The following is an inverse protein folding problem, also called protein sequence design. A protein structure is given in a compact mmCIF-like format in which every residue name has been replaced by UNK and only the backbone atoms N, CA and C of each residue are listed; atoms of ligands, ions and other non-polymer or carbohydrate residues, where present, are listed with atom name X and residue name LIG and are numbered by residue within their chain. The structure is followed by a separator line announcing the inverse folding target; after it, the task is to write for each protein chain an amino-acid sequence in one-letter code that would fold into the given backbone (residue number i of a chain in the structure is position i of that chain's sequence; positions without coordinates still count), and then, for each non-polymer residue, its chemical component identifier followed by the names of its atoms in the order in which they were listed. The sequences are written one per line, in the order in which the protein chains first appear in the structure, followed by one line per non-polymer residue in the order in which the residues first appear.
data_IF_441426210617
#
_entry.id   IF_441426210617
#
_cell.length_a   1.000
_cell.length_b   1.000
_cell.length_c   1.000
_cell.angle_alpha   90.00
_cell.angle_beta   90.00
_cell.angle_gamma   90.00
#
_symmetry.space_group_name_H-M   'P 1'
#
loop_
_entity.id
_entity.type
_entity.pdbx_description
1 polymer ?
#
# COMPACT_ATOMS: atom_id res chain seq x y z
N UNK A 1 -5.66 -8.29 32.07
CA UNK A 1 -5.66 -6.93 31.64
C UNK A 1 -4.57 -6.75 30.57
N UNK A 2 -5.05 -5.89 29.78
CA UNK A 2 -4.21 -5.57 28.29
C UNK A 2 -2.81 -5.31 28.91
N UNK A 3 -2.76 -4.31 29.44
CA UNK A 3 -1.03 -4.09 30.15
C UNK A 3 -0.45 -5.19 30.35
N UNK A 4 -0.99 -6.04 31.08
CA UNK A 4 -0.27 -7.52 31.67
C UNK A 4 0.30 -8.42 29.75
N UNK A 5 -0.61 -8.04 29.10
CA UNK A 5 -0.23 -9.20 28.00
C UNK A 5 1.05 -8.22 26.76
N UNK A 6 0.70 -6.30 27.11
CA UNK A 6 1.82 -5.81 26.29
C UNK A 6 2.87 -6.26 27.26
N UNK A 7 3.19 -6.09 28.31
CA UNK A 7 4.46 -6.11 29.14
C UNK A 7 5.14 -7.74 28.85
N UNK A 8 4.28 -8.89 28.77
CA UNK A 8 4.66 -9.94 28.43
C UNK A 8 5.00 -10.46 27.20
N UNK A 9 4.53 -9.77 26.34
CA UNK A 9 4.50 -9.69 24.57
C UNK A 9 6.51 -8.57 24.54
N UNK A 10 6.42 -7.52 24.86
CA UNK A 10 7.71 -6.65 24.59
C UNK A 10 8.65 -7.79 25.40
N UNK A 11 8.86 -8.50 26.17
CA UNK A 11 9.37 -9.77 26.52
C UNK A 11 9.48 -10.44 26.17
N UNK A 12 9.05 -11.06 25.33
CA UNK A 12 8.76 -12.06 24.16
C UNK A 12 9.74 -11.90 23.33
N UNK A 13 11.02 -12.66 23.57
CA UNK A 13 12.27 -12.91 22.34
C UNK A 13 12.24 -13.60 21.34
N UNK A 14 10.53 -13.85 20.86
CA UNK A 14 10.50 -14.66 19.53
C UNK A 14 9.55 -13.69 18.66
N UNK A 15 9.39 -14.19 17.44
CA UNK A 15 8.87 -13.18 16.20
C UNK A 15 7.07 -13.34 16.66
N UNK A 16 6.91 -12.00 16.08
CA UNK A 16 5.62 -11.85 16.98
C UNK A 16 4.53 -11.25 15.52
N UNK A 17 3.51 -12.09 15.19
CA UNK A 17 2.30 -11.60 14.24
C UNK A 17 1.40 -11.18 14.69
N UNK A 18 1.12 -10.03 14.10
CA UNK A 18 -0.42 -9.74 15.10
C UNK A 18 -1.16 -8.86 14.25
N UNK A 19 -2.55 -9.11 14.09
CA UNK A 19 -3.11 -8.06 13.60
C UNK A 19 -4.36 -7.27 14.80
N UNK A 20 -4.23 -5.67 14.80
CA UNK A 20 -5.09 -5.01 16.11
C UNK A 20 -5.55 -3.71 15.28
N UNK A 21 -6.25 -3.49 15.82
CA UNK A 21 -7.30 -1.98 15.71
C UNK A 21 -6.63 -0.91 16.43
N UNK A 22 -5.82 -1.29 17.91
CA UNK A 22 -5.34 -0.75 18.64
C UNK A 22 -3.74 0.01 18.88
N UNK A 23 -3.93 1.06 18.79
CA UNK A 23 -2.74 2.00 18.07
C UNK A 23 -1.96 2.00 19.47
N UNK A 24 -1.99 2.07 20.54
CA UNK A 24 -1.23 2.07 21.62
C UNK A 24 -0.51 0.53 21.75
N UNK A 25 -0.71 -0.52 21.10
CA UNK A 25 -0.43 -1.65 21.47
C UNK A 25 0.86 -1.93 19.71
N UNK A 26 -0.06 -1.20 19.29
CA UNK A 26 1.25 -0.91 17.75
C UNK A 26 2.32 -0.31 18.01
N UNK A 27 2.17 0.87 19.19
CA UNK A 27 3.47 1.86 19.46
C UNK A 27 4.32 1.00 20.25
N UNK A 28 3.65 0.75 20.96
CA UNK A 28 4.36 -0.34 21.69
C UNK A 28 5.59 -1.82 21.41
N UNK A 29 5.13 -2.19 20.48
CA UNK A 29 5.24 -3.65 20.31
C UNK A 29 5.83 -3.90 18.66
N UNK A 30 5.11 -2.89 18.23
CA UNK A 30 5.27 -3.12 16.66
C UNK A 30 6.61 -2.43 15.87
N UNK A 31 7.92 -3.26 15.40
CA UNK A 31 8.90 -3.02 14.37
C UNK A 31 8.69 -2.94 12.99
N UNK A 32 7.67 -3.33 12.90
CA UNK A 32 7.55 -3.34 11.74
C UNK A 32 5.79 -3.39 11.16
N UNK A 33 5.49 -2.86 10.53
CA UNK A 33 3.72 -2.46 10.02
C UNK A 33 3.36 -3.29 8.54
N UNK A 34 2.55 -3.85 8.41
CA UNK A 34 2.00 -4.73 7.12
C UNK A 34 0.79 -3.50 7.43
N UNK A 35 0.65 -2.85 6.34
CA UNK A 35 -0.89 -1.70 5.83
C UNK A 35 -1.72 -2.65 5.08
N UNK A 36 -3.22 -3.55 5.15
CA UNK A 36 -4.20 -4.12 4.40
C UNK A 36 -4.75 -2.79 4.15
N UNK A 37 -5.25 -2.54 2.40
CA UNK A 37 -5.91 -1.74 2.09
C UNK A 37 -6.50 -1.98 0.76
N UNK A 38 -7.69 -2.36 0.55
CA UNK A 38 -8.38 -2.50 -0.51
C UNK A 38 -7.96 -3.48 -1.53
N UNK A 39 -6.93 -5.17 -0.84
CA UNK A 39 -6.59 -5.53 -1.31
C UNK A 39 -5.06 -5.47 -1.34
N UNK A 40 -4.87 -4.45 -1.52
CA UNK A 40 -2.97 -3.99 -1.37
C UNK A 40 -2.61 -4.27 -0.19
N UNK A 41 -1.44 -4.11 -0.57
CA UNK A 41 -0.58 -4.42 0.77
C UNK A 41 0.61 -3.66 0.89
N UNK A 42 0.80 -3.02 1.43
CA UNK A 42 1.79 -2.11 2.27
C UNK A 42 2.67 -2.22 2.87
N UNK A 43 4.15 -2.51 2.88
CA UNK A 43 4.91 -3.00 3.74
C UNK A 43 5.90 -2.27 4.45
N UNK A 44 5.99 -1.53 5.68
CA UNK A 44 6.45 -0.48 6.42
C UNK A 44 7.49 -0.99 7.07
N UNK A 45 8.79 -1.23 7.13
CA UNK A 45 9.82 -1.36 7.66
C UNK A 45 10.38 -0.20 8.57
N UNK A 46 9.13 -0.03 9.79
CA UNK A 46 9.55 1.10 10.50
C UNK A 46 8.37 0.84 11.94
N UNK A 47 8.62 1.45 13.07
CA UNK A 47 7.57 1.80 13.64
C UNK A 47 6.91 2.41 13.34
N UNK A 48 5.19 2.47 14.56
CA UNK A 48 4.30 3.01 14.60
C UNK A 48 3.80 4.45 14.21
N UNK A 49 4.86 5.34 14.56
CA UNK A 49 4.88 6.64 14.69
C UNK A 49 5.68 7.36 13.44
N UNK A 50 6.78 6.10 12.87
CA UNK A 50 7.24 6.88 12.32
C UNK A 50 6.48 6.13 10.79
N UNK A 51 5.70 5.29 10.82
CA UNK A 51 4.55 4.95 10.11
C UNK A 51 3.72 5.86 9.49
N UNK A 52 2.87 6.46 10.41
CA UNK A 52 2.25 8.10 10.59
C UNK A 52 2.47 9.10 9.44
N UNK A 53 3.76 9.05 9.90
CA UNK A 53 4.59 10.39 8.84
C UNK A 53 5.02 10.03 8.21
N UNK A 54 5.45 8.62 7.69
CA UNK A 54 5.86 8.70 6.26
C UNK A 54 4.29 8.37 5.29
N UNK A 55 3.44 7.78 5.82
CA UNK A 55 2.11 7.45 5.52
C UNK A 55 1.21 8.87 5.23
N UNK A 56 1.33 10.16 6.08
CA UNK A 56 1.24 11.14 5.89
C UNK A 56 1.60 12.13 4.44
N UNK A 57 3.16 12.07 4.58
CA UNK A 57 3.94 12.27 3.37
C UNK A 57 3.45 11.68 2.03
N UNK A 58 3.16 10.36 2.15
CA UNK A 58 2.57 9.33 0.93
C UNK A 58 1.75 9.94 0.30
N UNK A 59 0.78 10.47 1.10
CA UNK A 59 -0.88 10.69 0.48
C UNK A 59 -0.25 12.53 0.08
N UNK A 60 0.18 13.03 1.12
CA UNK A 60 0.56 14.79 0.23
C UNK A 60 1.24 14.71 -0.91
N UNK A 61 2.34 13.71 -1.00
CA UNK A 61 2.68 13.58 -2.53
C UNK A 61 1.75 12.91 -3.65
N UNK A 62 0.98 12.60 -3.02
CA UNK A 62 -0.17 11.50 -4.28
C UNK A 62 -0.93 12.63 -4.36
N UNK A 63 -1.60 13.00 -3.73
CA UNK A 63 -2.44 14.53 -3.60
C UNK A 63 -1.62 16.12 -4.96
N UNK A 64 -0.24 15.98 -4.36
CA UNK A 64 0.54 16.83 -5.40
C UNK A 64 0.57 16.61 -6.83
N UNK A 65 0.94 15.12 -7.19
CA UNK A 65 0.85 14.87 -8.23
C UNK A 65 -0.18 14.75 -9.01
N UNK A 66 -1.33 14.39 -8.23
CA UNK A 66 -2.66 14.28 -8.90
C UNK A 66 -3.27 15.84 -9.18
N UNK A 67 -3.32 16.41 -8.64
CA UNK A 67 -3.34 18.08 -9.14
C UNK A 67 -2.43 18.33 -9.83
N UNK A 68 -1.02 18.13 -10.39
CA UNK A 68 -0.54 18.58 -11.72
C UNK A 68 -0.92 17.61 -12.71
N UNK A 69 -1.23 16.73 -12.86
CA UNK A 69 -1.99 15.40 -13.81
C UNK A 69 -2.93 16.35 -13.88
N UNK A 70 -4.36 16.32 -13.63
CA UNK A 70 -5.04 16.87 -13.35
C UNK A 70 -5.12 18.56 -14.10
N UNK A 71 -4.30 19.52 -13.27
CA UNK A 71 -3.78 20.69 -14.32
C UNK A 71 -3.11 20.38 -15.47
N UNK A 72 -2.52 19.65 -16.06
CA UNK A 72 -2.05 18.80 -17.20
C UNK A 72 -3.34 18.50 -18.76
N UNK A 73 -4.07 17.91 -18.07
CA UNK A 73 -5.69 17.16 -18.05
C UNK A 73 -6.04 18.06 -18.94
N UNK A 74 -6.56 19.15 -18.07
CA UNK A 74 -7.73 20.61 -18.01
C UNK A 74 -6.77 21.44 -19.06
N UNK A 75 -5.53 20.97 -19.46
CA UNK A 75 -5.09 22.27 -20.26
C UNK A 75 -4.72 21.37 -21.51
N UNK A 76 -4.73 19.97 -21.69
CA UNK A 76 -4.94 19.60 -23.21
C UNK A 76 -6.54 19.04 -23.59
N UNK A 77 -7.52 19.36 -22.71
CA UNK A 77 -8.57 19.60 -22.99
C UNK A 77 -9.11 20.71 -23.37
N UNK A 78 -8.69 21.65 -22.67
CA UNK A 78 -9.14 23.23 -23.37
C UNK A 78 -8.55 23.17 -25.05
N UNK A 79 -7.24 23.22 -24.90
CA UNK A 79 -6.69 22.95 -26.33
C UNK A 79 -7.41 22.09 -27.34
N UNK A 80 -8.12 20.78 -26.88
CA UNK A 80 -8.63 20.19 -28.14
C UNK A 80 -10.08 20.79 -28.66
N UNK A 81 -10.69 21.90 -27.12
CA UNK A 81 -12.13 22.06 -27.39
C UNK A 81 -11.55 23.81 -28.28
N UNK A 82 -10.69 24.33 -28.21
CA UNK A 82 -10.80 25.45 -28.99
C UNK A 82 -10.13 25.52 -30.25
N UNK A 83 -10.02 24.26 -31.09
CA UNK A 83 -10.83 23.45 -32.14
C UNK A 83 -9.42 23.73 -33.13
N UNK A 84 -8.59 22.33 -33.39
CA UNK A 84 -7.73 22.07 -34.49
C UNK A 84 -8.64 21.88 -35.53
N UNK A 85 -8.97 22.88 -36.52
CA UNK A 85 -9.59 23.35 -37.93
C UNK A 85 -8.28 23.04 -38.94
N UNK A 86 -7.07 22.78 -38.65
CA UNK A 86 -6.14 23.15 -39.72
C UNK A 86 -4.90 22.38 -40.01
N UNK A 87 -4.84 21.25 -38.97
CA UNK A 87 -4.04 20.07 -39.63
C UNK A 87 -4.20 19.08 -38.81
N UNK A 88 -4.79 18.22 -39.55
CA UNK A 88 -5.44 16.73 -39.30
C UNK A 88 -4.43 15.75 -39.21
N UNK A 89 -3.10 15.35 -39.14
CA UNK A 89 -2.11 14.53 -39.74
C UNK A 89 -1.03 14.69 -38.10
N UNK A 90 -1.21 16.10 -37.86
CA UNK A 90 -0.33 16.32 -36.27
C UNK A 90 -0.64 16.24 -34.90
N UNK A 91 -2.28 16.25 -34.78
CA UNK A 91 -3.18 15.95 -34.11
C UNK A 91 -3.55 14.58 -33.54
N UNK A 92 -3.56 13.63 -33.80
CA UNK A 92 -4.10 12.33 -33.81
C UNK A 92 -3.22 11.85 -32.43
N UNK A 93 -1.69 11.64 -32.74
CA UNK A 93 -0.74 11.24 -31.22
C UNK A 93 -1.60 12.40 -29.75
N UNK A 94 -1.33 13.53 -30.47
CA UNK A 94 -2.08 14.30 -28.92
C UNK A 94 -3.14 13.62 -28.60
N UNK A 95 -4.42 13.44 -29.38
CA UNK A 95 -5.95 13.46 -28.96
C UNK A 95 -5.40 11.37 -28.59
N UNK A 96 -4.22 10.76 -28.66
CA UNK A 96 -4.74 9.30 -28.56
C UNK A 96 -3.91 9.91 -26.89
N UNK A 97 -3.16 10.64 -26.98
CA UNK A 97 -2.11 10.87 -25.65
C UNK A 97 -3.19 11.58 -24.99
N UNK A 98 -4.15 12.10 -24.81
CA UNK A 98 -5.33 12.88 -24.01
C UNK A 98 -6.48 11.31 -23.67
N UNK A 99 -6.80 10.71 -24.31
CA UNK A 99 -7.91 9.46 -24.16
C UNK A 99 -6.84 9.29 -23.45
N UNK A 100 -5.89 8.65 -23.33
CA UNK A 100 -4.69 7.60 -22.73
C UNK A 100 -5.18 8.37 -21.10
N UNK A 101 -4.82 9.81 -21.23
CA UNK A 101 -4.59 10.75 -19.79
C UNK A 101 -6.34 10.59 -19.11
N UNK A 102 -7.34 10.59 -19.87
CA UNK A 102 -8.57 10.30 -19.48
C UNK A 102 -9.18 9.03 -18.78
N UNK A 103 -8.75 8.09 -19.48
CA UNK A 103 -8.52 6.87 -19.40
C UNK A 103 -7.62 6.34 -17.54
N UNK A 104 -6.38 6.78 -17.91
CA UNK A 104 -5.77 6.98 -16.71
C UNK A 104 -6.38 7.17 -15.19
N UNK A 105 -6.92 8.58 -15.37
CA UNK A 105 -8.22 9.16 -14.20
C UNK A 105 -9.21 8.49 -14.33
N UNK A 106 -9.82 8.03 -15.01
CA UNK A 106 -10.88 7.22 -14.53
C UNK A 106 -10.22 6.10 -13.59
N UNK A 107 -9.68 5.49 -14.40
CA UNK A 107 -8.58 4.18 -13.48
C UNK A 107 -8.83 4.54 -11.83
N UNK A 108 -8.13 5.92 -11.94
CA UNK A 108 -7.73 6.17 -10.43
C UNK A 108 -8.89 6.05 -9.21
N UNK A 109 -10.17 6.45 -10.09
CA UNK A 109 -11.24 6.32 -9.42
C UNK A 109 -11.52 5.32 -8.16
N UNK A 110 -10.89 3.87 -9.23
CA UNK A 110 -11.07 2.63 -8.23
C UNK A 110 -9.62 2.36 -7.38
N UNK A 111 -8.34 2.89 -7.75
CA UNK A 111 -7.15 3.03 -7.07
C UNK A 111 -7.12 3.72 -6.13
N UNK A 112 -7.93 4.01 -5.20
CA UNK A 112 -7.52 5.02 -3.82
C UNK A 112 -6.80 3.86 -3.09
N UNK A 113 -5.46 4.11 -2.95
CA UNK A 113 -4.48 4.19 -2.21
C UNK A 113 -3.01 2.59 -2.69
N UNK A 114 -2.57 3.28 -4.02
CA UNK A 114 -1.17 2.79 -4.16
C UNK A 114 -0.12 3.47 -3.66
N UNK A 115 0.58 2.77 -2.78
CA UNK A 115 1.92 3.38 -2.37
C UNK A 115 2.54 2.46 -2.91
N UNK A 116 3.10 2.97 -4.23
CA UNK A 116 4.50 1.66 -4.67
C UNK A 116 5.65 2.57 -3.49
N UNK A 117 6.03 1.25 -3.03
CA UNK A 117 7.24 1.62 -1.68
C UNK A 117 8.22 0.98 -2.53
N UNK A 118 9.43 1.25 -3.09
CA UNK A 118 10.75 0.32 -3.28
C UNK A 118 11.09 -0.06 -2.15
N UNK A 119 11.37 -0.98 -1.57
CA UNK A 119 11.94 -1.97 -0.23
C UNK A 119 13.86 -1.76 -0.43
N UNK A 120 14.15 -1.30 0.12
CA UNK A 120 16.03 -1.20 -0.07
C UNK A 120 16.11 -2.77 0.66
N UNK A 121 16.91 -3.97 -0.16
CA UNK A 121 16.81 -4.75 0.50
C UNK A 121 18.21 -4.48 1.82
N UNK A 122 17.82 -4.25 2.72
CA UNK A 122 18.89 -4.15 3.79
C UNK A 122 19.12 -5.78 4.15
N UNK A 123 20.68 -6.61 3.72
CA UNK A 123 21.34 -7.91 3.86
C UNK A 123 21.09 -7.98 5.20
N UNK A 124 20.18 -8.31 5.74
CA UNK A 124 20.68 -9.26 7.35
C UNK A 124 20.59 -11.26 6.62
N UNK A 125 21.77 -11.69 6.77
CA UNK A 125 22.24 -13.14 7.18
C UNK A 125 21.48 -13.45 8.17
N UNK A 126 20.61 -14.57 8.23
CA UNK A 126 19.70 -15.03 9.46
C UNK A 126 18.46 -15.48 9.72
N UNK A 127 18.12 -16.27 9.05
CA UNK A 127 17.07 -16.76 9.85
C UNK A 127 15.49 -16.60 9.74
N UNK A 128 15.52 -16.51 8.17
CA UNK A 128 13.88 -16.51 7.15
C UNK A 128 12.99 -17.23 7.94
N UNK A 129 12.03 -16.78 8.37
CA UNK A 129 10.78 -17.22 9.33
C UNK A 129 9.66 -17.40 7.84
N UNK A 130 9.43 -16.59 7.53
CA UNK A 130 8.21 -16.74 6.37
C UNK A 130 8.59 -15.77 4.87
N UNK A 131 8.90 -16.11 3.78
CA UNK A 131 8.82 -16.06 2.38
C UNK A 131 7.45 -15.99 1.86
N UNK A 132 7.31 -15.06 1.28
CA UNK A 132 6.13 -14.97 0.20
C UNK A 132 6.36 -13.96 -1.38
N UNK A 133 6.65 -14.83 -2.28
CA UNK A 133 6.33 -14.23 -3.55
C UNK A 133 5.24 -14.27 -4.22
N UNK A 134 4.49 -13.03 -4.71
CA UNK A 134 3.63 -12.90 -5.46
C UNK A 134 1.98 -14.00 -4.95
N UNK A 135 2.16 -14.13 -3.54
CA UNK A 135 0.60 -14.39 -3.40
C UNK A 135 -0.11 -13.67 -3.28
N UNK A 136 -1.46 -14.51 -3.60
CA UNK A 136 -2.67 -14.05 -3.94
C UNK A 136 -3.73 -14.92 -3.06
N UNK A 137 -4.53 -14.44 -2.97
CA UNK A 137 -5.82 -14.75 -2.09
C UNK A 137 -7.07 -14.21 -2.36
N UNK A 138 -8.06 -14.83 -2.90
CA UNK A 138 -9.39 -14.39 -3.28
C UNK A 138 -10.64 -15.58 -2.20
N UNK A 139 -12.01 -15.20 -2.07
CA UNK A 139 -12.83 -15.52 -1.84
C UNK A 139 -13.84 -15.28 -2.67
N UNK A 140 -14.25 -16.40 -3.40
CA UNK A 140 -15.23 -15.76 -4.56
C UNK A 140 -14.53 -15.15 -5.54
N UNK A 141 -15.37 -13.91 -5.98
CA UNK A 141 -14.91 -13.25 -7.10
C UNK A 141 -14.73 -11.71 -5.99
N UNK A 142 -13.98 -11.75 -4.67
CA UNK A 142 -13.13 -10.78 -3.90
C UNK A 142 -12.06 -11.21 -3.96
N UNK A 143 -11.09 -10.14 -4.40
CA UNK A 143 -9.74 -10.93 -3.95
C UNK A 143 -9.36 -10.15 -2.70
N UNK A 144 -8.74 -10.47 -2.01
CA UNK A 144 -8.54 -10.06 -0.16
C UNK A 144 -7.02 -9.72 -0.27
N UNK A 145 -6.03 -10.49 -1.21
CA UNK A 145 -4.80 -10.31 -1.14
C UNK A 145 -4.43 -10.62 -2.24
N UNK A 146 -3.80 -9.14 -3.34
CA UNK A 146 -2.78 -9.34 -4.50
C UNK A 146 -1.44 -9.43 -4.53
N UNK A 147 -0.88 -10.06 -5.01
CA UNK A 147 0.75 -10.35 -5.47
C UNK A 147 1.70 -9.58 -3.63
N UNK A 148 1.28 -10.40 -3.36
CA UNK A 148 1.86 -10.30 -1.66
C UNK A 148 3.33 -10.96 -1.76
N UNK A 149 4.31 -9.88 -1.89
CA UNK A 149 5.89 -10.31 -1.88
C UNK A 149 6.33 -9.23 -0.51
N UNK A 150 6.90 -10.66 0.72
CA UNK A 150 7.44 -9.63 2.08
C UNK A 150 8.15 -11.10 2.08
N UNK A 151 9.13 -10.47 3.18
CA UNK A 151 9.73 -11.84 4.04
C UNK A 151 9.94 -11.16 5.62
N UNK A 152 9.61 -12.13 6.49
CA UNK A 152 9.69 -12.34 7.67
C UNK A 152 10.86 -12.80 8.20
N UNK A 153 12.01 -12.31 9.48
CA UNK A 153 13.19 -12.88 9.85
C UNK A 153 12.57 -12.86 11.54
N UNK A 154 13.23 -13.89 11.78
CA UNK A 154 13.28 -13.93 13.15
C UNK A 154 13.60 -13.13 13.87
N UNK A 155 12.76 -12.54 15.21
CA UNK A 155 12.79 -11.22 15.73
C UNK A 155 11.65 -10.19 15.46
N UNK A 156 11.69 -9.96 13.94
CA UNK A 156 10.61 -9.46 13.67
C UNK A 156 9.29 -9.12 14.50
N UNK A 157 8.85 -7.90 14.59
CA UNK A 157 7.42 -7.48 15.54
C UNK A 157 6.73 -7.35 14.62
N UNK A 158 5.88 -7.98 13.63
CA UNK A 158 5.12 -7.25 12.74
C UNK A 158 3.36 -7.05 12.70
N UNK A 159 3.06 -5.84 13.04
CA UNK A 159 1.75 -5.53 13.06
C UNK A 159 0.75 -5.08 11.84
N UNK A 160 -0.32 -6.11 11.70
CA UNK A 160 -1.00 -6.09 10.55
C UNK A 160 -2.00 -4.59 10.96
N UNK A 161 -2.10 -3.69 10.07
CA UNK A 161 -3.38 -2.99 10.08
C UNK A 161 -4.00 -2.93 8.61
N UNK A 162 -5.69 -2.30 9.02
CA UNK A 162 -6.26 -1.77 8.17
C UNK A 162 -7.51 -1.80 8.20
N UNK A 163 -8.99 -1.44 7.56
CA UNK A 163 -10.14 -1.59 7.87
C UNK A 163 -10.88 -2.56 8.50
N UNK A 164 -12.09 -2.89 9.57
CA UNK A 164 -12.53 -3.92 9.08
C UNK A 164 -13.43 -4.77 7.93
N UNK A 165 -13.25 -5.67 7.93
CA UNK A 165 -13.22 -6.91 6.45
C UNK A 165 -12.48 -6.51 5.60
N UNK A 166 -11.19 -5.80 5.56
CA UNK A 166 -10.42 -6.46 4.71
C UNK A 166 -9.45 -7.70 4.92
N UNK A 167 -9.55 -8.57 5.56
CA UNK A 167 -8.59 -9.60 5.57
C UNK A 167 -7.21 -9.68 6.37
N UNK A 168 -7.45 -9.19 6.46
CA UNK A 168 -6.61 -9.43 8.22
C UNK A 168 -6.09 -10.83 8.38
N UNK A 169 -7.61 -11.15 9.24
CA UNK A 169 -7.70 -13.04 9.49
C UNK A 169 -7.11 -13.71 8.35
N UNK A 170 -7.75 -12.86 7.55
CA UNK A 170 -7.47 -14.11 5.96
C UNK A 170 -5.60 -13.83 5.87
N UNK A 171 -4.98 -12.69 5.68
CA UNK A 171 -3.89 -12.69 5.63
C UNK A 171 -3.03 -13.32 6.68
N UNK A 172 -3.22 -12.78 8.11
CA UNK A 172 -2.56 -14.21 9.09
C UNK A 172 -2.52 -15.73 8.70
N UNK A 173 -3.81 -16.47 8.04
CA UNK A 173 -3.72 -17.58 7.85
C UNK A 173 -2.86 -17.66 6.62
N UNK A 174 -3.16 -17.26 5.82
CA UNK A 174 -2.60 -17.17 4.62
C UNK A 174 -0.80 -17.31 5.03
N UNK A 175 -0.19 -16.23 5.91
CA UNK A 175 1.23 -16.59 6.07
C UNK A 175 1.78 -17.87 7.16
N UNK A 176 0.48 -18.03 7.67
CA UNK A 176 0.76 -18.86 8.64
C UNK A 176 0.58 -20.76 7.90
N UNK A 177 -0.14 -20.60 7.35
CA UNK A 177 -0.20 -22.12 6.30
C UNK A 177 -1.56 -22.57 6.89
#
# INVERSE_FOLDING_TARGET
SIAWLEDFLLRYAATLLFATHHRMFLRKLATRIIELDRGQLSDWNCDYDTFLVRKQAALDNEATERALFDKKLSKEETWVRQGVRARRTRNEGRVRALELMRRQRSERRERIGTVRMATQDSERSGQLVIETEKVSCAYGDRAIVQSLTTTIMRGDKVGIIGPNGAGKTTLLRLLLG
#
